data_IF_604048289505
#
_entry.id   IF_604048289505
#
_cell.length_a   1.000
_cell.length_b   1.000
_cell.length_c   1.000
_cell.angle_alpha   90.00
_cell.angle_beta   90.00
_cell.angle_gamma   90.00
#
_symmetry.space_group_name_H-M   'P 1'
#
loop_
_entity.id
_entity.type
_entity.pdbx_description
1 polymer ?
#
# COMPACT_ATOMS: atom_id res chain seq x y z
N UNK A 1 -26.47 3.08 4.77
CA UNK A 1 -26.08 3.22 5.79
C UNK A 1 -27.27 2.99 7.09
N UNK A 2 -27.94 3.94 7.30
CA UNK A 2 -28.63 4.19 7.84
C UNK A 2 -30.15 3.28 7.99
N UNK A 3 -30.40 3.07 6.45
CA UNK A 3 -31.85 1.82 6.59
C UNK A 3 -31.22 0.27 6.88
N UNK A 4 -29.55 -0.08 7.12
CA UNK A 4 -29.57 -0.96 7.25
C UNK A 4 -29.67 -1.09 9.26
N UNK A 5 -28.87 -0.16 9.99
CA UNK A 5 -29.18 0.12 10.99
C UNK A 5 -30.90 0.55 11.45
N UNK A 6 -31.64 0.88 11.32
CA UNK A 6 -32.96 1.05 11.62
C UNK A 6 -33.34 -0.29 11.52
N UNK A 7 -32.90 -1.51 11.00
CA UNK A 7 -33.35 -3.15 10.83
C UNK A 7 -33.16 -3.74 11.92
N UNK A 8 -32.26 -3.04 12.76
CA UNK A 8 -31.72 -3.91 14.20
C UNK A 8 -32.10 -3.20 14.93
N UNK A 9 -31.81 -1.47 15.17
CA UNK A 9 -32.35 -0.61 16.10
C UNK A 9 -33.13 0.79 16.13
N UNK A 10 -33.74 1.61 16.30
CA UNK A 10 -34.08 2.69 15.80
C UNK A 10 -32.75 3.51 16.38
N UNK A 11 -32.36 4.52 15.14
CA UNK A 11 -31.16 5.48 15.18
C UNK A 11 -31.24 6.09 15.98
N UNK A 12 -31.93 6.59 16.62
CA UNK A 12 -31.85 7.71 17.69
C UNK A 12 -31.31 7.43 19.35
N UNK A 13 -31.53 5.97 19.12
CA UNK A 13 -31.23 5.03 20.41
C UNK A 13 -29.40 5.19 20.67
N UNK A 14 -28.88 5.44 19.10
CA UNK A 14 -27.58 5.03 19.19
C UNK A 14 -26.93 5.84 20.29
N UNK A 15 -26.26 5.42 21.67
CA UNK A 15 -25.73 6.61 22.60
C UNK A 15 -24.21 6.85 21.91
N UNK A 16 -23.52 5.94 21.01
CA UNK A 16 -22.17 5.88 20.93
C UNK A 16 -21.29 5.86 19.85
N UNK A 17 -20.73 6.85 18.58
CA UNK A 17 -20.45 6.80 17.06
C UNK A 17 -18.50 6.42 17.91
N UNK A 18 -18.11 5.91 17.45
CA UNK A 18 -16.60 5.24 17.27
C UNK A 18 -16.20 5.46 16.15
N UNK A 19 -15.29 6.85 16.21
CA UNK A 19 -14.50 7.09 14.57
C UNK A 19 -13.53 7.18 14.62
N UNK A 20 -12.86 5.60 13.94
CA UNK A 20 -11.45 5.48 13.88
C UNK A 20 -10.39 5.77 13.31
N UNK A 21 -10.87 6.65 12.34
CA UNK A 21 -10.44 7.41 10.85
C UNK A 21 -11.48 8.39 10.38
N UNK A 22 -10.62 9.44 9.99
CA UNK A 22 -11.53 10.50 9.25
C UNK A 22 -11.51 10.10 7.91
N UNK A 23 -10.71 9.92 7.19
CA UNK A 23 -11.26 10.11 5.78
C UNK A 23 -12.66 9.67 5.24
N UNK A 24 -13.12 10.44 4.29
CA UNK A 24 -14.60 10.43 3.34
C UNK A 24 -15.23 9.43 3.67
N UNK A 25 -14.80 8.09 3.27
CA UNK A 25 -14.95 6.90 2.61
C UNK A 25 -15.45 6.21 3.99
N UNK A 26 -15.08 6.57 5.37
CA UNK A 26 -15.48 6.26 6.26
C UNK A 26 -16.67 7.76 7.12
N UNK A 27 -15.85 8.34 7.26
CA UNK A 27 -16.59 10.03 7.64
C UNK A 27 -17.68 10.31 7.05
N UNK A 28 -17.73 10.32 5.54
CA UNK A 28 -19.02 11.41 5.02
C UNK A 28 -20.20 11.04 5.24
N UNK A 29 -20.74 9.76 5.93
CA UNK A 29 -22.19 9.67 5.98
C UNK A 29 -22.59 10.28 7.72
N UNK A 30 -21.39 10.37 8.70
CA UNK A 30 -21.22 11.15 9.80
C UNK A 30 -22.47 12.28 10.38
N UNK A 31 -22.45 13.72 9.58
CA UNK A 31 -23.31 14.36 9.96
C UNK A 31 -24.91 13.94 9.22
N UNK A 32 -25.42 13.31 8.56
CA UNK A 32 -26.61 12.68 8.38
C UNK A 32 -26.71 11.67 9.35
N UNK A 33 -25.72 10.87 10.11
CA UNK A 33 -25.77 9.76 11.23
C UNK A 33 -26.60 11.08 12.63
N UNK A 34 -25.67 11.75 12.92
CA UNK A 34 -25.66 12.75 13.66
C UNK A 34 -27.36 13.62 13.99
N UNK A 35 -27.87 13.71 12.63
CA UNK A 35 -29.15 14.16 12.49
C UNK A 35 -30.41 13.31 13.09
N UNK A 36 -30.39 11.83 12.95
CA UNK A 36 -30.90 10.82 13.14
C UNK A 36 -30.53 10.27 14.62
N UNK A 37 -29.59 10.29 14.80
CA UNK A 37 -29.05 10.02 16.76
C UNK A 37 -28.42 11.28 17.30
N UNK A 38 -29.26 12.30 17.48
CA UNK A 38 -28.27 13.82 17.56
C UNK A 38 -27.74 13.85 19.37
N UNK A 39 -27.99 12.63 19.96
CA UNK A 39 -27.66 12.74 21.73
C UNK A 39 -26.26 11.54 21.36
N UNK A 40 -26.09 11.13 20.51
CA UNK A 40 -24.91 10.09 20.32
C UNK A 40 -23.05 10.83 20.88
N UNK A 41 -22.45 10.06 21.69
CA UNK A 41 -21.47 10.82 21.90
C UNK A 41 -20.15 10.15 21.05
N UNK A 42 -19.55 10.64 20.38
CA UNK A 42 -18.43 10.58 19.02
C UNK A 42 -17.18 10.00 19.79
N UNK A 43 -16.58 9.11 19.81
CA UNK A 43 -15.12 8.76 20.53
C UNK A 43 -13.94 8.53 19.11
N UNK A 44 -13.26 9.57 19.04
CA UNK A 44 -12.02 9.65 18.46
C UNK A 44 -10.77 10.02 18.89
N UNK A 45 -9.67 9.98 17.97
CA UNK A 45 -8.23 10.65 18.54
C UNK A 45 -8.19 12.08 18.61
N UNK A 46 -7.68 13.07 19.63
CA UNK A 46 -7.21 14.33 19.43
C UNK A 46 -7.53 14.94 18.01
N UNK A 47 -6.29 14.25 16.68
CA UNK A 47 -6.07 14.43 15.74
C UNK A 47 -7.59 13.83 14.67
N UNK A 48 -8.13 12.98 15.43
CA UNK A 48 -9.77 12.41 14.73
C UNK A 48 -10.64 13.75 15.06
N UNK A 49 -10.60 13.96 16.01
CA UNK A 49 -11.78 15.22 16.06
C UNK A 49 -10.91 16.64 15.60
N UNK A 50 -10.15 16.68 15.69
CA UNK A 50 -9.64 18.18 15.01
C UNK A 50 -9.82 17.91 13.49
N UNK A 51 -9.56 16.55 12.81
CA UNK A 51 -9.47 16.17 11.37
C UNK A 51 -11.33 16.54 10.98
N UNK A 52 -12.00 16.01 12.05
CA UNK A 52 -13.27 15.89 11.53
C UNK A 52 -14.15 17.31 11.66
N UNK A 53 -13.68 18.13 12.60
CA UNK A 53 -13.97 19.90 12.89
C UNK A 53 -13.36 20.31 11.70
N UNK A 54 -12.52 20.50 11.12
CA UNK A 54 -12.15 20.59 9.63
C UNK A 54 -12.60 20.76 8.61
N UNK A 55 -12.89 19.26 8.40
CA UNK A 55 -14.04 18.77 7.27
C UNK A 55 -15.00 19.17 7.29
N UNK A 56 -15.82 18.82 8.02
CA UNK A 56 -17.02 19.07 8.45
C UNK A 56 -17.16 20.23 8.96
N UNK A 57 -16.83 21.49 9.42
CA UNK A 57 -17.10 23.03 9.60
C UNK A 57 -18.32 23.32 8.97
N UNK A 58 -18.39 23.19 8.10
CA UNK A 58 -20.50 24.28 7.35
C UNK A 58 -20.95 23.21 7.66
N UNK A 59 -21.12 21.64 7.95
CA UNK A 59 -22.01 20.71 8.28
C UNK A 59 -22.07 20.33 9.40
N UNK A 60 -21.61 21.67 11.16
CA UNK A 60 -22.68 21.88 11.89
C UNK A 60 -21.82 20.88 13.09
N UNK A 61 -20.38 20.62 12.72
CA UNK A 61 -19.52 19.85 13.27
C UNK A 61 -19.23 20.35 14.62
N UNK A 62 -19.03 21.76 14.99
CA UNK A 62 -19.12 22.38 16.35
C UNK A 62 -19.73 22.25 17.00
N UNK A 63 -20.91 21.50 16.95
CA UNK A 63 -22.07 21.27 17.67
C UNK A 63 -22.07 19.80 18.28
N UNK A 64 -21.28 18.48 17.70
CA UNK A 64 -20.52 17.97 18.17
C UNK A 64 -20.79 17.16 19.23
N UNK A 65 -20.95 16.12 19.97
CA UNK A 65 -20.28 15.50 21.32
C UNK A 65 -19.21 14.90 20.95
N UNK A 66 -17.90 15.20 20.90
CA UNK A 66 -16.81 14.27 20.94
C UNK A 66 -16.28 14.12 22.37
N UNK A 67 -15.79 12.94 22.27
CA UNK A 67 -14.69 12.55 23.57
C UNK A 67 -13.12 12.25 23.26
N UNK A 68 -12.85 11.82 23.61
CA UNK A 68 -11.08 11.69 22.64
C UNK A 68 -10.52 10.65 23.58
N UNK A 69 -10.11 10.05 23.20
CA UNK A 69 -8.75 8.29 23.49
C UNK A 69 -8.03 8.71 22.98
N UNK A 70 -7.14 8.13 23.76
CA UNK A 70 -5.83 7.45 24.01
C UNK A 70 -5.56 6.06 23.97
N UNK A 71 -4.67 5.19 23.36
CA UNK A 71 -3.82 3.88 23.89
C UNK A 71 -4.49 3.29 25.33
N UNK A 72 -5.06 2.88 25.26
CA UNK A 72 -5.50 2.12 26.71
C UNK A 72 -6.95 2.64 27.29
N UNK A 73 -7.61 3.38 26.97
CA UNK A 73 -8.92 4.22 27.03
C UNK A 73 -10.04 3.19 27.10
N UNK A 74 -10.89 3.22 27.79
CA UNK A 74 -11.22 1.97 27.70
C UNK A 74 -13.57 2.85 27.85
N UNK A 75 -14.02 1.93 26.61
CA UNK A 75 -15.49 2.77 27.00
C UNK A 75 -16.34 1.42 27.26
N UNK A 76 -17.27 0.78 28.43
CA UNK A 76 -17.77 -0.07 28.54
C UNK A 76 -19.35 0.47 28.21
N UNK A 77 -19.55 -0.66 27.03
CA UNK A 77 -20.77 -0.73 26.00
C UNK A 77 -21.95 -1.54 27.10
N UNK A 78 -22.55 -1.79 28.07
CA UNK A 78 -22.50 -2.85 28.87
C UNK A 78 -22.29 -3.73 29.51
N UNK A 79 -22.32 -5.32 28.59
CA UNK A 79 -21.93 -6.13 28.64
C UNK A 79 -20.19 -6.52 28.84
N UNK A 80 -20.20 -5.25 27.25
CA UNK A 80 -19.02 -5.35 26.55
C UNK A 80 -18.14 -4.35 26.92
N UNK A 81 -16.75 -4.05 26.47
CA UNK A 81 -16.22 -3.06 26.56
C UNK A 81 -14.97 -3.03 25.69
N UNK A 82 -15.11 -1.73 25.05
CA UNK A 82 -14.34 -1.23 23.70
C UNK A 82 -12.93 -0.74 24.19
N UNK A 83 -12.11 -1.26 24.14
CA UNK A 83 -10.55 -0.71 24.10
C UNK A 83 -9.90 -0.06 22.91
N UNK A 84 -9.06 1.17 22.99
CA UNK A 84 -9.17 1.96 22.30
C UNK A 84 -7.20 2.06 22.00
N UNK A 85 -6.75 2.09 20.78
CA UNK A 85 -5.54 1.72 20.12
C UNK A 85 -5.08 3.22 19.20
N UNK A 86 -4.00 4.23 19.36
CA UNK A 86 -3.86 4.58 18.65
C UNK A 86 -2.80 4.10 17.45
N UNK A 87 -3.10 4.22 16.36
CA UNK A 87 -2.38 3.70 15.52
C UNK A 87 -2.20 4.77 14.44
N UNK A 88 -1.13 5.69 14.83
CA UNK A 88 -0.80 6.63 13.96
C UNK A 88 -0.07 6.49 12.96
N UNK A 89 -0.35 6.96 11.70
CA UNK A 89 0.09 6.75 10.37
C UNK A 89 0.67 5.65 10.08
N UNK A 90 -0.42 4.41 10.60
CA UNK A 90 -0.91 3.29 9.51
C UNK A 90 -1.79 4.13 8.96
N UNK A 91 -1.26 4.60 7.51
CA UNK A 91 -2.67 5.32 7.01
C UNK A 91 -2.18 6.94 7.21
N UNK A 92 -3.22 7.06 8.45
CA UNK A 92 -3.51 8.84 8.55
C UNK A 92 -2.94 9.05 9.69
N UNK A 93 -2.25 10.34 10.29
CA UNK A 93 -2.35 10.95 11.78
C UNK A 93 -3.00 11.17 12.63
N UNK A 94 -4.42 10.56 12.77
CA UNK A 94 -5.59 10.33 13.35
C UNK A 94 -5.77 9.04 13.53
N UNK A 95 -5.40 7.97 12.73
CA UNK A 95 -6.54 6.95 12.64
C UNK A 95 -6.17 5.93 14.28
N UNK A 96 -6.99 5.15 14.45
CA UNK A 96 -6.70 4.44 16.10
C UNK A 96 -7.75 3.44 15.17
N UNK A 97 -7.25 2.11 16.32
CA UNK A 97 -8.18 0.62 15.83
C UNK A 97 -8.75 0.68 17.34
N UNK A 98 -10.09 0.33 17.75
CA UNK A 98 -10.90 -0.47 18.88
C UNK A 98 -11.01 -1.92 18.69
N UNK A 99 -10.53 -2.15 20.09
CA UNK A 99 -10.32 -3.82 20.57
C UNK A 99 -11.66 -4.16 21.52
N UNK A 100 -13.03 -5.05 20.58
CA UNK A 100 -13.95 -5.49 21.59
C UNK A 100 -12.90 -6.80 22.93
N UNK A 101 -13.36 -6.78 24.24
CA UNK A 101 -12.29 -7.39 24.47
C UNK A 101 -13.01 -8.57 25.36
N UNK A 102 -14.08 -8.49 25.13
CA UNK A 102 -14.69 -10.03 25.87
C UNK A 102 -15.27 -10.64 24.45
N UNK A 103 -14.99 -10.28 22.98
CA UNK A 103 -15.57 -11.32 22.57
C UNK A 103 -14.21 -11.26 21.37
N UNK A 104 -12.81 -10.32 21.79
CA UNK A 104 -11.87 -10.58 20.79
C UNK A 104 -11.37 -10.00 19.69
N UNK A 105 -12.52 -8.93 19.03
CA UNK A 105 -12.59 -8.72 17.89
C UNK A 105 -11.64 -7.01 18.11
N UNK A 106 -10.79 -7.29 17.05
CA UNK A 106 -9.84 -6.10 16.77
C UNK A 106 -10.69 -5.45 15.31
N UNK A 107 -11.39 -4.07 15.60
CA UNK A 107 -12.15 -3.19 14.20
C UNK A 107 -10.91 -1.93 13.85
N UNK A 108 -10.21 -2.42 13.13
CA UNK A 108 -8.69 -2.34 12.37
C UNK A 108 -8.91 -1.35 11.71
N UNK A 109 -9.65 -0.74 11.09
CA UNK A 109 -10.12 0.12 10.20
C UNK A 109 -9.62 -0.06 8.73
N UNK A 110 -8.41 0.60 8.21
CA UNK A 110 -7.72 0.35 7.16
C UNK A 110 -6.77 -0.68 7.03
N UNK A 111 -6.16 -0.77 8.22
CA UNK A 111 -5.46 -2.13 8.81
C UNK A 111 -6.00 -3.31 8.49
N UNK A 112 -4.69 -3.87 7.70
CA UNK A 112 -5.88 -5.42 7.69
C UNK A 112 -6.93 -5.18 6.33
N UNK A 113 -7.51 -4.69 5.82
CA UNK A 113 -8.45 -4.10 4.73
C UNK A 113 -8.13 -4.75 3.08
N UNK A 114 -8.84 -5.05 2.42
CA UNK A 114 -8.69 -5.25 0.95
C UNK A 114 -9.72 -4.81 0.15
N UNK A 115 -9.33 -4.04 -1.17
CA UNK A 115 -10.24 -3.21 -2.12
C UNK A 115 -11.64 -4.52 -2.69
N UNK A 116 -11.95 -5.34 -2.04
CA UNK A 116 -13.06 -5.68 -3.21
C UNK A 116 -14.19 -6.12 -2.56
N UNK A 117 -14.99 -6.46 -3.40
CA UNK A 117 -16.34 -6.28 -3.44
C UNK A 117 -17.13 -7.73 -3.23
N UNK A 118 -17.79 -8.72 -2.59
CA UNK A 118 -18.64 -9.83 -2.69
C UNK A 118 -19.53 -9.49 -1.49
N UNK A 119 -20.77 -10.55 -1.95
CA UNK A 119 -21.39 -10.89 -1.01
C UNK A 119 -21.60 -11.37 -0.19
N UNK A 120 -20.00 -12.33 0.35
CA UNK A 120 -19.72 -12.83 1.13
C UNK A 120 -19.19 -11.70 2.05
N UNK A 121 -18.78 -12.15 3.53
CA UNK A 121 -18.30 -11.02 5.06
C UNK A 121 -16.97 -11.46 5.47
N UNK A 122 -16.90 -13.04 5.23
CA UNK A 122 -15.70 -13.63 5.78
C UNK A 122 -14.80 -14.00 4.68
N UNK A 123 -13.62 -14.09 5.42
CA UNK A 123 -12.51 -15.01 4.89
C UNK A 123 -12.33 -16.14 4.13
N UNK A 124 -13.20 -16.79 5.01
CA UNK A 124 -13.49 -18.80 4.72
C UNK A 124 -14.68 -18.67 3.79
N UNK A 125 -15.59 -17.43 3.08
CA UNK A 125 -16.62 -17.56 2.70
C UNK A 125 -16.22 -17.28 1.18
N UNK A 126 -15.06 -16.91 0.65
CA UNK A 126 -14.69 -16.42 -0.44
C UNK A 126 -13.25 -17.02 -1.24
N UNK A 127 -12.78 -16.97 -1.95
CA UNK A 127 -11.32 -17.32 -2.40
C UNK A 127 -10.70 -16.82 -2.13
N UNK A 128 -9.36 -16.78 -2.06
CA UNK A 128 -8.32 -16.17 -0.94
C UNK A 128 -7.93 -14.68 -1.70
N UNK A 129 -8.34 -13.69 -0.29
CA UNK A 129 -7.89 -12.44 -0.95
C UNK A 129 -6.89 -12.17 -0.57
N UNK A 130 -5.46 -12.87 -0.55
CA UNK A 130 -4.42 -12.37 0.38
C UNK A 130 -3.87 -11.51 -0.54
N UNK A 131 -3.42 -11.63 -2.27
CA UNK A 131 -3.13 -10.86 -3.07
C UNK A 131 -4.20 -9.67 -2.89
N UNK A 132 -5.35 -9.33 -2.53
CA UNK A 132 -5.66 -8.09 -2.50
C UNK A 132 -5.39 -7.05 -1.23
N UNK A 133 -5.15 -8.08 -0.40
CA UNK A 133 -4.15 -7.64 0.81
C UNK A 133 -2.98 -6.96 0.49
N UNK A 134 -2.05 -7.58 0.13
CA UNK A 134 -0.93 -6.99 -0.78
C UNK A 134 -0.58 -6.23 -1.82
N UNK A 135 -1.97 -5.83 -2.34
CA UNK A 135 -1.85 -5.05 -3.31
C UNK A 135 -2.06 -3.36 -2.58
N UNK A 136 -2.90 -3.73 -1.80
CA UNK A 136 -3.85 -2.74 -0.84
C UNK A 136 -2.36 -2.13 0.17
N UNK A 137 -1.82 -3.30 1.03
CA UNK A 137 -0.60 -2.68 1.56
C UNK A 137 0.51 -1.88 0.97
N UNK A 138 0.81 -2.25 -0.30
CA UNK A 138 1.95 -1.95 -1.43
C UNK A 138 1.55 -0.75 -1.53
N UNK A 139 0.85 -0.04 -1.69
CA UNK A 139 -0.21 0.87 -2.48
C UNK A 139 -0.77 2.32 -1.64
N UNK A 140 -0.63 2.01 -0.62
CA UNK A 140 -1.04 2.43 0.24
C UNK A 140 0.13 2.78 2.05
N UNK A 141 0.60 1.25 2.29
CA UNK A 141 0.95 1.55 3.57
C UNK A 141 2.44 1.34 3.47
N UNK A 142 3.45 0.85 2.19
CA UNK A 142 4.30 1.14 1.93
C UNK A 142 5.31 2.05 2.97
N UNK A 143 4.73 3.31 2.50
CA UNK A 143 5.72 4.54 2.95
C UNK A 143 5.99 4.39 4.66
N UNK A 144 4.98 3.76 5.37
CA UNK A 144 4.36 3.46 6.69
C UNK A 144 5.16 1.86 7.56
N UNK A 145 5.95 1.66 6.74
CA UNK A 145 6.69 0.09 6.97
C UNK A 145 7.15 -0.02 7.90
N UNK A 146 7.86 1.19 8.54
CA UNK A 146 8.34 1.30 10.50
C UNK A 146 7.76 1.71 11.24
N UNK A 147 6.62 2.07 11.14
CA UNK A 147 5.70 2.67 11.88
C UNK A 147 4.59 1.52 12.31
N UNK A 148 4.43 0.61 11.59
CA UNK A 148 3.55 -0.75 11.39
C UNK A 148 4.00 -1.75 11.79
N UNK A 149 5.83 -1.73 11.68
CA UNK A 149 6.25 -2.84 12.52
C UNK A 149 6.58 -2.17 14.18
N UNK A 150 6.62 -1.17 14.51
CA UNK A 150 6.64 -0.58 15.91
C UNK A 150 4.71 -0.48 16.49
N UNK A 151 3.92 -0.28 15.29
CA UNK A 151 2.44 -1.15 16.00
C UNK A 151 2.05 -2.45 16.47
N UNK A 152 2.67 -3.18 15.37
CA UNK A 152 2.82 -4.56 15.67
C UNK A 152 3.16 -5.13 16.91
N UNK A 153 4.45 -4.68 17.14
CA UNK A 153 5.04 -4.76 18.58
C UNK A 153 4.52 -3.97 19.64
N UNK A 154 3.79 -2.72 19.72
CA UNK A 154 2.91 -2.69 20.72
C UNK A 154 1.82 -2.81 20.61
N UNK A 155 0.73 -3.35 19.93
CA UNK A 155 -0.01 -4.64 20.11
C UNK A 155 0.02 -5.50 20.83
N UNK A 156 1.22 -6.22 20.44
CA UNK A 156 1.78 -7.69 21.11
C UNK A 156 2.05 -7.44 22.44
N UNK A 157 2.60 -6.35 22.91
CA UNK A 157 2.73 -5.90 23.87
C UNK A 157 1.50 -5.91 25.32
N UNK A 158 0.16 -5.39 24.52
CA UNK A 158 -0.67 -5.74 25.05
C UNK A 158 -0.98 -6.81 25.63
N UNK A 159 -0.60 -8.39 24.77
CA UNK A 159 -0.81 -9.28 25.03
C UNK A 159 -2.31 -9.70 24.88
N UNK A 160 -3.11 -9.09 23.41
CA UNK A 160 -4.29 -9.19 23.12
C UNK A 160 -4.58 -10.43 22.32
N UNK A 161 -5.34 -11.15 22.57
CA UNK A 161 -5.99 -12.52 21.89
C UNK A 161 -6.82 -11.83 20.64
N UNK A 162 -6.32 -12.12 19.55
CA UNK A 162 -7.21 -11.56 18.01
C UNK A 162 -7.83 -13.00 17.56
N UNK A 163 -9.24 -12.85 17.70
CA UNK A 163 -9.59 -13.89 17.37
C UNK A 163 -10.27 -13.75 15.85
N UNK A 164 -10.73 -12.32 15.89
CA UNK A 164 -11.60 -11.81 14.58
C UNK A 164 -10.27 -10.05 14.57
N UNK A 165 -10.38 -9.72 13.31
CA UNK A 165 -10.12 -8.35 12.45
C UNK A 165 -11.52 -8.16 11.60
N UNK A 166 -11.84 -7.05 12.07
CA UNK A 166 -12.42 -6.78 11.32
C UNK A 166 -12.51 -4.93 10.32
N UNK A 167 -11.66 -5.21 9.65
CA UNK A 167 -11.35 -4.01 8.48
C UNK A 167 -12.32 -3.32 8.13
N UNK A 168 -12.12 -1.81 7.75
CA UNK A 168 -13.15 -0.85 7.24
C UNK A 168 -13.91 -1.39 5.53
N UNK A 169 -12.47 -2.22 4.55
CA UNK A 169 -12.66 -2.83 3.76
C UNK A 169 -12.39 -3.73 3.85
N UNK A 170 -13.29 -4.84 2.98
CA UNK A 170 -13.51 -5.95 2.12
C UNK A 170 -13.58 -6.98 2.81
N UNK A 171 -13.31 -8.01 3.25
CA UNK A 171 -13.71 -8.98 4.32
C UNK A 171 -12.76 -9.06 5.56
N UNK A 172 -14.18 -9.81 6.13
CA UNK A 172 -13.60 -9.98 7.62
C UNK A 172 -12.94 -10.83 7.72
N UNK A 173 -11.37 -10.93 8.65
CA UNK A 173 -10.63 -12.18 9.14
C UNK A 173 -10.90 -12.85 10.16
N UNK A 174 -11.43 -13.95 10.24
CA UNK A 174 -12.43 -14.51 11.58
C UNK A 174 -11.77 -16.04 11.14
N UNK A 175 -10.93 -16.92 10.22
CA UNK A 175 -10.88 -18.59 9.94
C UNK A 175 -9.34 -18.18 10.78
N UNK A 176 -8.55 -17.30 10.38
CA UNK A 176 -6.66 -17.20 10.44
C UNK A 176 -6.59 -15.85 10.68
N UNK A 177 -6.94 -14.85 11.38
CA UNK A 177 -6.75 -13.42 11.89
C UNK A 177 -4.54 -13.76 11.68
N UNK A 178 -4.23 -14.45 12.09
CA UNK A 178 -3.01 -14.30 12.74
C UNK A 178 -2.10 -14.34 11.09
N UNK A 179 -2.50 -14.94 10.00
CA UNK A 179 -1.97 -14.91 8.54
C UNK A 179 -2.00 -13.61 8.06
N UNK A 180 -2.73 -12.61 7.91
CA UNK A 180 -2.34 -10.99 7.72
C UNK A 180 -1.81 -10.26 8.72
N UNK A 181 -1.91 -10.99 9.86
CA UNK A 181 -1.07 -10.33 10.88
C UNK A 181 0.08 -10.48 10.37
N UNK A 182 1.47 -11.45 10.00
CA UNK A 182 2.24 -12.10 9.81
C UNK A 182 2.56 -11.54 8.58
N UNK A 183 1.91 -11.63 6.73
CA UNK A 183 1.72 -10.56 6.04
C UNK A 183 2.28 -9.55 6.41
N UNK A 184 1.13 -8.68 6.90
CA UNK A 184 1.89 -7.10 7.24
C UNK A 184 2.91 -7.19 8.01
N UNK A 185 3.30 -7.88 8.74
CA UNK A 185 5.09 -8.17 9.78
C UNK A 185 5.63 -8.36 8.21
N UNK A 186 5.58 -9.40 7.44
CA UNK A 186 6.59 -9.56 6.40
C UNK A 186 7.03 -8.39 5.37
N UNK A 187 5.93 -8.13 4.80
CA UNK A 187 5.91 -7.07 3.81
C UNK A 187 6.66 -5.34 4.43
N UNK A 188 6.10 -5.25 5.77
CA UNK A 188 6.74 -4.15 6.38
C UNK A 188 8.53 -4.08 6.98
N UNK A 189 8.51 -5.48 6.69
CA UNK A 189 10.41 -6.11 7.05
C UNK A 189 11.09 -5.59 5.70
N UNK A 190 9.93 -5.30 5.06
CA UNK A 190 11.10 -5.38 3.13
C UNK A 190 11.29 -7.00 3.25
N UNK A 191 11.29 -8.37 3.51
CA UNK A 191 11.74 -9.18 2.84
C UNK A 191 11.19 -9.26 1.80
N UNK A 192 12.00 -10.05 0.87
CA UNK A 192 12.02 -9.76 -0.51
C UNK A 192 11.74 -11.03 -1.29
N UNK A 193 11.73 -11.62 -2.35
CA UNK A 193 11.76 -12.80 -3.20
C UNK A 193 12.66 -12.48 -3.96
N UNK A 194 13.44 -13.50 -4.49
CA UNK A 194 14.56 -13.82 -5.35
C UNK A 194 13.87 -13.99 -6.53
N UNK A 195 13.72 -12.55 -7.03
CA UNK A 195 13.33 -12.27 -8.39
C UNK A 195 13.44 -11.00 -9.09
N UNK A 196 13.50 -10.67 -10.57
CA UNK A 196 13.91 -9.39 -10.78
C UNK A 196 12.98 -8.41 -11.99
N UNK A 197 12.62 -7.46 -11.20
CA UNK A 197 11.42 -6.90 -12.06
C UNK A 197 12.13 -5.79 -13.30
N UNK A 198 11.74 -5.96 -14.92
CA UNK A 198 11.94 -5.12 -15.61
C UNK A 198 10.98 -4.63 -16.50
N UNK A 199 10.95 -3.23 -15.88
CA UNK A 199 10.02 -1.84 -16.19
C UNK A 199 10.05 -1.33 -16.98
N UNK A 200 9.61 -0.70 -18.04
CA UNK A 200 9.51 -0.25 -19.22
C UNK A 200 8.40 0.39 -20.18
N UNK A 201 8.82 1.68 -20.94
CA UNK A 201 8.03 1.79 -21.99
C UNK A 201 8.70 1.84 -23.32
N UNK A 202 7.89 2.04 -24.28
CA UNK A 202 8.54 2.37 -25.35
C UNK A 202 7.87 2.61 -26.52
N UNK A 203 8.45 3.98 -27.68
CA UNK A 203 7.50 4.41 -28.59
C UNK A 203 7.66 3.48 -29.70
N UNK A 204 8.53 3.16 -30.40
CA UNK A 204 9.14 2.11 -31.52
C UNK A 204 9.59 0.83 -31.24
N UNK A 205 9.82 0.43 -30.13
CA UNK A 205 10.10 -0.67 -29.79
C UNK A 205 11.47 -1.48 -29.60
N UNK A 206 12.40 -0.43 -30.10
CA UNK A 206 13.89 -0.39 -29.25
C UNK A 206 14.10 -0.89 -28.25
N UNK A 207 13.47 0.03 -26.85
CA UNK A 207 13.90 -0.63 -25.80
C UNK A 207 12.50 -1.29 -24.96
N UNK A 208 12.09 -2.04 -25.57
CA UNK A 208 11.26 -3.05 -25.57
C UNK A 208 11.92 -4.52 -26.03
N UNK A 209 12.81 -4.31 -27.06
CA UNK A 209 13.88 -5.15 -27.39
C UNK A 209 14.59 -6.09 -26.33
N UNK A 210 15.29 -4.38 -26.07
CA UNK A 210 16.23 -4.27 -24.69
C UNK A 210 15.63 -4.76 -23.67
N UNK A 211 14.50 -4.52 -23.19
CA UNK A 211 13.91 -5.54 -22.12
C UNK A 211 13.52 -6.67 -22.00
N UNK A 212 13.12 -6.89 -23.09
CA UNK A 212 13.40 -8.65 -23.41
C UNK A 212 14.05 -9.48 -23.71
N UNK A 213 15.62 -8.89 -24.22
CA UNK A 213 16.94 -9.42 -23.80
C UNK A 213 17.44 -9.28 -22.52
N UNK A 214 16.90 -8.19 -21.36
CA UNK A 214 17.05 -8.38 -19.79
C UNK A 214 16.70 -9.11 -19.52
N UNK A 215 15.08 -9.57 -19.61
CA UNK A 215 13.96 -10.55 -19.35
C UNK A 215 15.47 -12.11 -19.47
N UNK A 216 15.43 -12.43 -20.83
CA UNK A 216 15.79 -13.34 -21.16
C UNK A 216 17.24 -13.88 -20.12
N UNK A 217 17.89 -12.97 -20.23
CA UNK A 217 19.12 -12.94 -19.47
C UNK A 217 18.67 -13.31 -17.61
N UNK A 218 17.81 -12.79 -16.95
CA UNK A 218 17.61 -13.06 -15.73
C UNK A 218 16.95 -14.62 -15.65
N UNK A 219 16.37 -15.06 -16.76
CA UNK A 219 15.58 -16.38 -16.56
C UNK A 219 16.62 -17.15 -17.16
N UNK A 220 18.03 -16.67 -18.00
CA UNK A 220 18.72 -17.74 -18.16
C UNK A 220 19.76 -17.59 -16.56
N UNK A 221 19.77 -16.78 -15.96
CA UNK A 221 20.35 -17.05 -14.69
C UNK A 221 20.07 -17.88 -13.60
N UNK A 222 18.74 -18.69 -13.62
CA UNK A 222 18.07 -18.92 -13.41
C UNK A 222 16.95 -18.26 -12.25
N UNK A 223 17.08 -17.10 -12.39
CA UNK A 223 16.08 -16.38 -11.36
C UNK A 223 14.75 -15.55 -12.05
N UNK A 224 13.86 -16.03 -11.59
CA UNK A 224 12.46 -15.55 -11.43
C UNK A 224 12.18 -13.98 -11.90
N UNK A 225 11.65 -13.71 -13.38
CA UNK A 225 11.46 -12.38 -14.03
C UNK A 225 10.12 -12.32 -14.48
N UNK A 226 10.10 -10.56 -14.03
CA UNK A 226 8.09 -10.20 -14.17
C UNK A 226 8.70 -8.76 -15.31
N UNK A 227 8.23 -8.94 -16.60
CA UNK A 227 8.34 -8.00 -17.13
C UNK A 227 7.17 -6.84 -17.36
N UNK A 228 6.95 -5.84 -17.20
CA UNK A 228 6.19 -4.92 -16.82
C UNK A 228 6.39 -4.01 -18.35
N UNK A 229 5.42 -3.44 -18.39
CA UNK A 229 5.22 -2.44 -19.92
C UNK A 229 4.03 -1.50 -18.88
N UNK A 230 4.92 -0.15 -19.14
CA UNK A 230 3.72 0.92 -18.06
C UNK A 230 2.30 0.90 -18.28
N UNK A 231 2.67 0.96 -19.43
CA UNK A 231 0.97 1.68 -20.44
C UNK A 231 0.07 0.16 -20.76
N UNK A 232 1.07 -0.71 -20.65
CA UNK A 232 -0.29 -2.17 -20.60
C UNK A 232 -0.57 -2.73 -19.46
N UNK A 233 0.07 -2.36 -18.04
CA UNK A 233 -0.20 -3.08 -16.54
C UNK A 233 -0.69 -2.15 -15.92
N UNK A 234 -1.13 -2.54 -14.76
CA UNK A 234 -2.32 -1.73 -13.82
C UNK A 234 -0.61 -1.58 -12.64
N UNK A 235 -0.61 -0.44 -12.29
CA UNK A 235 0.36 0.19 -11.49
C UNK A 235 0.34 -0.26 -9.94
N UNK A 236 -1.20 -0.84 -9.57
CA UNK A 236 -1.13 -1.06 -8.28
C UNK A 236 -0.47 -2.59 -7.97
N UNK A 237 -0.98 -3.60 -9.01
CA UNK A 237 -0.18 -4.70 -9.31
C UNK A 237 1.39 -4.65 -9.57
N UNK A 238 1.55 -3.56 -10.01
CA UNK A 238 3.04 -3.64 -10.18
C UNK A 238 3.84 -2.91 -9.11
N UNK A 239 3.30 -2.17 -8.38
CA UNK A 239 3.75 -1.87 -6.89
C UNK A 239 3.50 -2.99 -6.05
N UNK A 240 3.02 -3.92 -6.12
CA UNK A 240 2.71 -5.12 -5.14
C UNK A 240 3.69 -5.93 -5.87
N UNK A 241 4.27 -5.66 -6.99
CA UNK A 241 5.70 -6.91 -7.30
C UNK A 241 6.62 -6.18 -6.69
N UNK A 242 6.93 -4.86 -6.69
CA UNK A 242 7.75 -4.02 -6.47
C UNK A 242 8.36 -4.25 -4.64
N UNK A 243 6.88 -4.28 -4.45
CA UNK A 243 7.47 -4.66 -2.49
C UNK A 243 8.09 -5.73 -2.30
N UNK A 244 7.51 -6.89 -3.34
CA UNK A 244 8.39 -8.06 -2.81
C UNK A 244 9.49 -8.35 -3.41
N UNK A 245 10.30 -7.29 -4.37
CA UNK A 245 11.24 -7.09 -5.32
C UNK A 245 12.55 -6.71 -4.56
N UNK A 246 13.67 -7.58 -5.08
CA UNK A 246 14.79 -6.45 -4.46
C UNK A 246 15.57 -5.97 -5.23
N UNK A 247 15.57 -6.21 -6.29
CA UNK A 247 16.14 -5.93 -7.69
C UNK A 247 15.38 -5.61 -8.91
N UNK A 248 15.35 -4.46 -9.71
CA UNK A 248 15.01 -4.29 -10.84
C UNK A 248 15.46 -3.39 -11.85
N UNK A 249 15.04 -3.61 -12.85
CA UNK A 249 15.28 -2.68 -14.13
C UNK A 249 14.50 -1.72 -14.33
N UNK A 250 14.87 -0.18 -14.97
CA UNK A 250 14.04 0.59 -15.73
C UNK A 250 14.43 1.30 -16.70
N UNK A 251 13.10 0.95 -17.63
CA UNK A 251 13.54 1.29 -19.27
C UNK A 251 13.08 2.49 -19.81
N UNK A 252 13.54 3.44 -20.24
CA UNK A 252 12.59 4.14 -21.49
C UNK A 252 13.10 4.55 -22.32
N UNK A 253 12.78 4.92 -23.60
CA UNK A 253 13.16 5.53 -24.55
C UNK A 253 13.46 7.02 -24.33
N UNK A 254 14.28 7.76 -24.96
CA UNK A 254 14.42 9.36 -24.94
C UNK A 254 13.21 10.17 -25.60
N UNK A 255 12.21 10.84 -24.70
CA UNK A 255 11.72 11.89 -25.91
C UNK A 255 11.96 13.34 -25.46
N UNK A 256 12.06 14.14 -26.12
CA UNK A 256 12.42 15.66 -26.06
C UNK A 256 13.43 16.05 -24.78
N UNK A 257 14.64 15.54 -24.78
CA UNK A 257 15.73 15.28 -23.93
C UNK A 257 15.72 14.65 -22.65
N UNK A 258 14.51 13.80 -22.19
CA UNK A 258 13.84 13.32 -21.06
C UNK A 258 13.50 11.99 -21.41
N UNK A 259 13.00 11.41 -19.97
CA UNK A 259 12.49 10.05 -19.70
C UNK A 259 10.90 10.01 -20.67
N UNK A 260 10.69 8.95 -21.36
CA UNK A 260 9.79 8.73 -21.40
C UNK A 260 8.03 9.30 -20.04
N UNK A 261 6.88 9.89 -20.38
CA UNK A 261 6.25 10.48 -19.39
C UNK A 261 5.61 9.38 -18.63
N UNK A 262 5.20 8.17 -18.96
CA UNK A 262 4.86 7.17 -17.97
C UNK A 262 5.74 6.67 -17.20
N UNK A 263 6.96 7.01 -17.54
CA UNK A 263 8.49 6.64 -16.31
C UNK A 263 8.33 7.83 -15.95
N UNK A 264 8.36 9.38 -16.19
CA UNK A 264 8.38 10.18 -15.54
C UNK A 264 7.15 9.79 -13.74
N UNK A 265 5.89 9.59 -14.67
CA UNK A 265 4.41 9.41 -13.39
C UNK A 265 4.93 8.25 -12.77
N UNK A 266 4.89 7.19 -13.38
CA UNK A 266 6.24 6.12 -12.19
C UNK A 266 6.82 6.38 -11.34
N UNK A 267 8.28 7.02 -11.53
CA UNK A 267 9.28 7.81 -11.14
C UNK A 267 8.62 8.43 -9.58
N UNK A 268 7.44 9.40 -9.75
CA UNK A 268 6.80 10.09 -8.98
C UNK A 268 5.90 9.40 -8.09
N UNK A 269 5.35 8.24 -8.50
CA UNK A 269 4.68 7.73 -7.78
C UNK A 269 5.71 6.42 -6.93
N UNK A 270 6.38 6.29 -7.13
CA UNK A 270 7.65 5.34 -7.06
C UNK A 270 8.00 6.47 -5.38
N UNK A 271 8.34 7.16 -5.60
CA UNK A 271 8.93 8.27 -4.55
C UNK A 271 8.53 8.36 -3.52
N UNK A 272 7.24 8.64 -3.73
CA UNK A 272 6.06 9.11 -2.79
C UNK A 272 6.19 7.36 -2.04
N UNK A 273 6.01 6.61 -2.02
CA UNK A 273 6.17 5.03 -1.79
C UNK A 273 7.23 4.59 -0.85
N UNK A 274 8.48 4.93 -1.25
CA UNK A 274 9.94 5.12 -0.44
C UNK A 274 9.90 3.86 -0.33
N UNK A 275 10.30 2.60 -0.97
CA UNK A 275 10.60 1.14 -0.82
C UNK A 275 11.90 1.03 -0.29
N UNK A 276 12.24 0.47 0.70
CA UNK A 276 13.40 -0.12 1.05
C UNK A 276 14.07 -1.05 0.62
N UNK A 277 15.61 -0.86 0.69
CA UNK A 277 16.38 -2.24 0.35
C UNK A 277 16.37 -2.52 -1.08
N UNK A 278 15.95 -1.60 -2.31
CA UNK A 278 15.92 -1.42 -3.59
C UNK A 278 17.54 -1.50 -4.04
N UNK A 279 17.41 -2.39 -5.25
CA UNK A 279 18.96 -2.53 -6.05
C UNK A 279 18.41 -2.16 -7.62
N UNK A 280 18.54 -0.86 -8.33
CA UNK A 280 18.86 -0.45 -9.48
C UNK A 280 19.09 -0.59 -10.72
N UNK A 281 18.72 -0.78 -11.77
CA UNK A 281 19.37 -0.74 -13.14
C UNK A 281 18.93 0.43 -14.14
N UNK A 282 19.42 0.75 -14.97
CA UNK A 282 18.70 1.49 -15.80
C UNK A 282 18.84 1.31 -17.64
N UNK A 283 18.19 1.15 -18.37
CA UNK A 283 18.27 0.82 -19.81
C UNK A 283 17.45 1.85 -20.58
N UNK A 284 17.90 2.13 -21.88
CA UNK A 284 16.84 2.73 -22.45
C UNK A 284 17.45 3.03 -24.01
N UNK A 285 16.45 3.18 -24.81
CA UNK A 285 17.16 3.74 -26.22
C UNK A 285 16.86 5.08 -26.97
N UNK A 286 17.45 5.70 -27.42
CA UNK A 286 17.72 6.99 -28.02
C UNK A 286 17.92 7.09 -29.36
N UNK A 287 17.94 8.29 -30.31
CA UNK A 287 17.89 8.81 -31.42
C UNK A 287 19.16 9.74 -31.32
N UNK A 288 19.47 10.80 -30.66
CA UNK A 288 20.70 11.95 -30.93
C UNK A 288 21.60 11.98 -29.40
N UNK A 289 20.57 13.01 -28.80
CA UNK A 289 20.89 13.73 -27.69
C UNK A 289 21.01 12.77 -26.24
N UNK A 290 19.83 11.50 -26.33
CA UNK A 290 19.87 10.97 -25.02
C UNK A 290 19.18 11.80 -24.50
N UNK A 291 19.24 11.60 -23.13
CA UNK A 291 19.00 12.29 -21.24
C UNK A 291 17.68 11.11 -21.21
N UNK A 292 17.30 10.51 -21.51
CA UNK A 292 16.24 9.93 -20.49
C UNK A 292 16.84 9.23 -19.23
N UNK A 293 17.77 8.54 -19.28
CA UNK A 293 18.52 7.77 -18.09
C UNK A 293 19.32 8.61 -16.97
N UNK A 294 19.79 9.36 -17.40
CA UNK A 294 20.22 11.00 -16.70
C UNK A 294 19.23 11.16 -15.80
N UNK A 295 18.24 11.67 -16.61
CA UNK A 295 16.73 11.99 -15.66
C UNK A 295 16.17 10.90 -14.09
N UNK A 296 16.00 9.27 -15.28
CA UNK A 296 15.66 8.51 -13.91
C UNK A 296 17.01 8.93 -13.26
N UNK A 297 18.26 8.55 -13.32
CA UNK A 297 19.22 8.56 -11.85
C UNK A 297 19.16 9.23 -11.14
N UNK A 298 18.67 10.67 -11.87
CA UNK A 298 18.44 12.22 -10.86
C UNK A 298 17.39 12.11 -10.05
N UNK A 299 16.29 11.41 -10.80
CA UNK A 299 14.72 11.08 -9.68
C UNK A 299 15.02 10.60 -8.87
N UNK A 300 15.80 9.55 -8.78
CA UNK A 300 16.70 8.58 -7.71
C UNK A 300 17.30 8.42 -6.85
N UNK A 301 18.39 9.89 -7.28
CA UNK A 301 19.50 10.20 -6.29
C UNK A 301 19.92 10.18 -5.17
N UNK A 302 18.43 10.89 -4.75
CA UNK A 302 17.99 11.59 -3.24
C UNK A 302 17.56 10.13 -2.66
N UNK A 303 16.88 8.98 -3.32
CA UNK A 303 16.12 8.18 -2.46
C UNK A 303 17.61 7.03 -2.03
N UNK A 304 17.11 5.81 -0.78
CA UNK A 304 18.16 4.84 -0.61
C UNK A 304 18.56 3.87 -1.14
N UNK A 305 17.59 3.86 -2.44
CA UNK A 305 18.02 3.08 -3.77
C UNK A 305 19.04 2.80 -4.09
N UNK A 306 19.79 1.63 -4.10
CA UNK A 306 21.39 1.40 -4.95
C UNK A 306 21.56 1.04 -6.40
N UNK A 307 22.47 1.97 -6.68
CA UNK A 307 22.32 2.00 -8.92
C UNK A 307 23.06 0.76 -8.41
N UNK A 308 23.05 0.11 -9.21
CA UNK A 308 23.97 -1.39 -9.55
C UNK A 308 23.89 -1.43 -11.16
N UNK A 309 25.07 -2.20 -11.82
CA UNK A 309 25.08 -1.89 -13.00
C UNK A 309 25.78 -0.91 -13.82
N UNK A 310 26.41 -0.70 -14.96
CA UNK A 310 26.38 0.68 -15.74
C UNK A 310 25.03 0.77 -16.86
N UNK A 311 24.27 1.67 -16.81
CA UNK A 311 23.45 2.00 -17.58
C UNK A 311 23.48 1.44 -19.38
N UNK A 312 22.32 0.59 -19.65
CA UNK A 312 22.52 -0.04 -21.08
C UNK A 312 21.85 1.23 -22.20
N UNK A 313 22.20 2.30 -22.72
CA UNK A 313 21.99 3.47 -23.69
C UNK A 313 22.31 2.93 -25.32
N UNK A 314 21.47 2.68 -26.36
CA UNK A 314 21.77 1.92 -27.10
C UNK A 314 20.87 3.19 -28.25
N UNK A 315 21.60 3.69 -29.49
CA UNK A 315 21.11 4.56 -30.55
C UNK A 315 20.33 3.59 -30.94
N UNK A 316 19.09 4.47 -31.65
CA UNK A 316 18.19 4.46 -32.79
C UNK A 316 17.61 2.63 -32.21
N UNK A 317 18.02 1.53 -33.48
CA UNK A 317 17.34 0.21 -33.15
C UNK A 317 19.17 -0.54 -32.43
N UNK A 318 18.55 -1.54 -31.26
CA UNK A 318 19.65 -2.21 -31.37
C UNK A 318 20.17 -3.27 -31.98
N UNK A 319 21.04 -3.72 -32.08
CA UNK A 319 21.87 -4.91 -33.06
C UNK A 319 22.24 -6.16 -32.00
N UNK A 320 22.51 -7.07 -32.57
CA UNK A 320 22.74 -8.46 -32.12
C UNK A 320 23.51 -7.94 -30.43
N UNK A 321 24.80 -7.12 -30.66
CA UNK A 321 26.03 -6.71 -29.62
C UNK A 321 25.28 -6.37 -28.26
N UNK A 322 24.30 -5.14 -28.78
CA UNK A 322 23.54 -4.33 -27.71
C UNK A 322 22.01 -5.38 -27.29
N UNK A 323 22.15 -6.22 -27.99
CA UNK A 323 21.11 -7.25 -27.01
C UNK A 323 21.24 -8.25 -26.37
N UNK A 324 22.70 -8.55 -26.51
CA UNK A 324 23.71 -9.71 -25.59
C UNK A 324 24.46 -9.05 -24.86
N UNK A 325 24.66 -7.38 -24.71
CA UNK A 325 24.67 -6.55 -23.49
C UNK A 325 23.53 -6.49 -22.49
N UNK A 326 22.73 -6.54 -23.07
CA UNK A 326 20.80 -6.77 -22.52
C UNK A 326 21.05 -7.83 -21.36
N UNK A 327 21.31 -9.18 -22.41
CA UNK A 327 21.48 -10.74 -21.87
C UNK A 327 22.25 -10.65 -20.15
N UNK A 328 23.58 -9.82 -20.81
CA UNK A 328 24.47 -10.06 -19.81
C UNK A 328 24.29 -9.10 -18.00
N UNK A 329 23.61 -8.33 -18.88
CA UNK A 329 23.08 -7.07 -17.44
C UNK A 329 21.85 -8.36 -17.12
N UNK A 330 20.94 -8.80 -17.38
CA UNK A 330 19.96 -9.77 -17.06
C UNK A 330 20.24 -10.81 -16.28
N UNK A 331 21.68 -11.58 -16.50
CA UNK A 331 22.21 -12.71 -15.64
C UNK A 331 22.65 -11.72 -14.40
N UNK A 332 23.62 -10.77 -14.41
CA UNK A 332 23.65 -9.78 -13.59
C UNK A 332 23.24 -9.63 -12.60
N UNK A 333 22.13 -9.13 -12.59
CA UNK A 333 20.71 -8.55 -12.18
C UNK A 333 19.93 -10.03 -11.29
N UNK A 334 19.81 -11.06 -12.20
CA UNK A 334 19.64 -12.27 -11.11
C UNK A 334 20.27 -12.81 -10.42
N UNK A 335 21.71 -12.57 -10.57
CA UNK A 335 22.68 -12.97 -9.61
C UNK A 335 22.68 -12.51 -8.21
N UNK A 336 22.89 -10.92 -8.55
CA UNK A 336 22.21 -9.97 -7.34
C UNK A 336 21.20 -10.16 -6.59
N UNK A 337 19.65 -10.68 -6.95
CA UNK A 337 18.85 -10.85 -6.51
C UNK A 337 18.76 -12.10 -5.80
N UNK A 338 19.56 -13.23 -6.13
CA UNK A 338 19.78 -14.50 -5.17
C UNK A 338 20.81 -14.54 -3.96
N UNK A 339 21.21 -13.37 -4.44
CA UNK A 339 22.36 -12.75 -3.00
C UNK A 339 21.73 -12.15 -1.33
#
# INVERSE_FOLDING_TARGET
MIERISRIVDPSKIDYIVANHVEMDHSSALPRVLEVAPNAKIFATERGKTGLNEYYAESGCSGWNFETVKTGDELKIGKRTLMFIEAVMLHWPDSMQTYLKEDNILFSNDAFGQHIATSKRFDDQVEDVMEDAAIYFANILTPFSSRILKHLETVGKLGLQIDMIAPSHGVIWRNDPQRIIDAYAKWASGASEQKVLVIYDSMWGSTEMMAKAIAEGVRASGTEVVLFHLRKNDWSMLIKELMECRVFALGSPTMHNGMFFTMGGFLTYLKGLRPKDKKVSFFGSYGWGGGAIRQMEEALKNTKMEFVEEPLKVKFRPERQDLEGCRQLGIKLGEIARS
#
